data_IF_457177368353
#
_entry.id   IF_457177368353
#
_cell.length_a   1.000
_cell.length_b   1.000
_cell.length_c   1.000
_cell.angle_alpha   90.00
_cell.angle_beta   90.00
_cell.angle_gamma   90.00
#
_symmetry.space_group_name_H-M   'P 1'
#
loop_
_entity.id
_entity.type
_entity.pdbx_description
1 polymer ?
#
# COMPACT_ATOMS: atom_id res chain seq x y z
N UNK A 1 5.20 -29.06 1.39
CA UNK A 1 4.89 -27.67 0.43
C UNK A 1 4.58 -26.79 1.78
N UNK A 2 3.84 -26.56 2.23
CA UNK A 2 4.12 -24.95 3.64
C UNK A 2 5.04 -24.83 3.90
N UNK A 3 6.38 -25.47 3.83
CA UNK A 3 7.27 -24.86 4.14
C UNK A 3 8.52 -24.45 3.29
N UNK A 4 8.42 -24.88 1.81
CA UNK A 4 8.74 -23.66 0.61
C UNK A 4 8.14 -22.56 0.62
N UNK A 5 6.87 -22.52 1.01
CA UNK A 5 5.75 -21.21 0.76
C UNK A 5 6.14 -20.11 2.11
N UNK A 6 6.34 -20.87 3.16
CA UNK A 6 6.72 -20.02 4.18
C UNK A 6 7.74 -19.64 4.46
N UNK A 7 8.82 -19.99 4.00
CA UNK A 7 10.43 -19.64 3.53
C UNK A 7 10.26 -18.24 2.44
N UNK A 8 9.62 -18.99 1.42
CA UNK A 8 9.58 -17.74 0.63
C UNK A 8 8.85 -16.35 1.05
N UNK A 9 7.87 -16.68 1.77
CA UNK A 9 7.24 -15.33 2.37
C UNK A 9 8.14 -14.84 3.31
N UNK A 10 8.79 -15.36 4.41
CA UNK A 10 9.80 -15.18 4.67
C UNK A 10 10.79 -13.93 4.72
N UNK A 11 11.27 -15.06 3.53
CA UNK A 11 12.40 -14.07 2.52
C UNK A 11 11.87 -12.75 2.05
N UNK A 12 10.27 -12.88 1.61
CA UNK A 12 9.96 -11.41 1.29
C UNK A 12 9.93 -10.57 2.02
N UNK A 13 9.70 -10.77 3.46
CA UNK A 13 9.46 -9.85 4.13
C UNK A 13 10.71 -9.16 5.05
N UNK A 14 11.51 -10.46 4.57
CA UNK A 14 12.95 -10.13 5.30
C UNK A 14 13.33 -8.63 4.39
N UNK A 15 13.42 -8.76 3.03
CA UNK A 15 13.55 -7.72 1.91
C UNK A 15 13.39 -6.52 2.45
N UNK A 16 11.80 -6.75 2.68
CA UNK A 16 11.24 -5.53 2.98
C UNK A 16 11.06 -4.90 4.08
N UNK A 17 11.71 -5.41 5.27
CA UNK A 17 11.84 -4.89 6.60
C UNK A 17 13.28 -4.25 6.16
N UNK A 18 14.57 -4.65 5.69
CA UNK A 18 16.12 -4.13 5.42
C UNK A 18 15.26 -2.96 4.07
N UNK A 19 14.95 -3.17 3.28
CA UNK A 19 14.35 -2.02 2.68
C UNK A 19 13.74 -0.99 3.63
N UNK A 20 13.14 -1.28 4.17
CA UNK A 20 12.38 -0.30 4.99
C UNK A 20 13.65 0.68 5.61
N UNK A 21 14.04 -0.08 6.49
CA UNK A 21 15.17 0.23 7.20
C UNK A 21 16.30 1.21 6.49
N UNK A 22 16.36 0.75 5.42
CA UNK A 22 17.12 1.84 3.71
C UNK A 22 16.90 3.13 4.14
N UNK A 23 15.45 3.09 4.10
CA UNK A 23 15.23 4.25 3.57
C UNK A 23 14.64 4.93 4.75
N UNK A 24 14.61 4.87 5.61
CA UNK A 24 14.40 5.58 7.12
C UNK A 24 16.28 6.11 7.43
N UNK A 25 16.95 5.19 6.61
CA UNK A 25 18.50 5.82 7.06
C UNK A 25 19.03 6.58 5.70
N UNK A 26 18.17 7.44 4.36
CA UNK A 26 18.55 7.46 3.10
C UNK A 26 18.81 6.72 2.16
N UNK A 27 17.73 6.71 1.32
CA UNK A 27 18.27 4.94 0.60
C UNK A 27 18.36 5.88 -0.99
N UNK A 28 19.55 4.97 -1.88
CA UNK A 28 19.74 5.57 -3.28
C UNK A 28 18.20 5.27 -4.82
N UNK A 29 18.43 5.85 -5.18
CA UNK A 29 17.53 5.35 -6.26
C UNK A 29 17.33 3.63 -6.90
N UNK A 30 18.34 3.44 -6.98
CA UNK A 30 18.08 1.66 -6.56
C UNK A 30 17.86 1.18 -5.66
N UNK A 31 17.66 1.91 -4.84
CA UNK A 31 16.87 1.29 -3.70
C UNK A 31 15.35 1.85 -3.07
N UNK A 32 15.00 2.66 -4.44
CA UNK A 32 13.42 2.82 -4.13
C UNK A 32 13.17 2.70 -5.01
N UNK A 33 13.89 2.49 -6.21
CA UNK A 33 13.15 1.04 -7.09
C UNK A 33 12.94 -0.23 -6.86
N UNK A 34 14.03 -0.80 -5.93
CA UNK A 34 13.85 -1.92 -5.40
C UNK A 34 12.54 -1.90 -4.60
N UNK A 35 12.44 -1.06 -3.71
CA UNK A 35 11.40 -1.10 -2.46
C UNK A 35 10.13 -1.16 -3.48
N UNK A 36 10.44 -0.11 -4.22
CA UNK A 36 7.98 0.10 -5.24
C UNK A 36 8.21 -1.08 -5.62
N UNK A 37 8.85 -2.35 -6.65
CA UNK A 37 8.87 -3.16 -7.21
C UNK A 37 8.09 -4.16 -6.21
N UNK A 38 9.28 -4.36 -4.80
CA UNK A 38 8.44 -4.98 -4.01
C UNK A 38 7.37 -4.89 -3.23
N UNK A 39 6.32 -3.79 -3.48
CA UNK A 39 5.60 -3.74 -3.41
C UNK A 39 4.40 -4.27 -3.55
N UNK A 40 4.20 -4.60 -5.10
CA UNK A 40 3.80 -5.65 -6.02
C UNK A 40 3.74 -6.83 -5.50
N UNK A 41 4.77 -7.42 -4.95
CA UNK A 41 5.29 -8.85 -4.72
C UNK A 41 4.64 -8.58 -3.55
N UNK A 42 4.67 -8.41 -2.54
CA UNK A 42 3.87 -8.29 -1.53
C UNK A 42 2.49 -7.97 -1.37
N UNK A 43 1.91 -7.22 -2.37
CA UNK A 43 0.41 -7.27 -2.42
C UNK A 43 0.12 -8.79 -3.13
N UNK A 44 0.86 -9.38 -4.14
CA UNK A 44 0.56 -10.63 -4.70
C UNK A 44 0.75 -11.39 -3.81
N UNK A 45 1.79 -11.20 -2.64
CA UNK A 45 1.16 -12.73 -1.77
C UNK A 45 0.42 -11.91 -0.90
N UNK A 46 -0.21 -11.25 -0.67
CA UNK A 46 -1.08 -10.57 0.31
C UNK A 46 -0.32 -10.59 1.41
N UNK A 47 0.61 -10.25 2.16
CA UNK A 47 1.26 -9.58 2.70
C UNK A 47 1.10 -8.05 2.84
N UNK A 48 0.22 -7.74 3.45
CA UNK A 48 -0.87 -6.08 3.89
C UNK A 48 -0.30 -5.48 4.83
N UNK A 49 0.22 -6.48 5.81
CA UNK A 49 1.25 -6.01 7.02
C UNK A 49 2.66 -5.18 6.82
N UNK A 50 3.01 -6.40 6.15
CA UNK A 50 4.47 -5.77 5.26
C UNK A 50 4.11 -4.78 4.32
N UNK A 51 3.48 -5.29 3.49
CA UNK A 51 2.97 -3.99 2.10
C UNK A 51 2.24 -2.40 2.61
N UNK A 52 1.99 -2.32 3.79
CA UNK A 52 1.38 -1.31 4.58
C UNK A 52 2.97 -0.47 5.69
N UNK A 53 3.43 -1.04 5.78
CA UNK A 53 4.83 -0.53 6.58
C UNK A 53 5.95 -0.15 5.43
N UNK A 54 6.29 -0.64 4.07
CA UNK A 54 7.01 -0.52 3.21
C UNK A 54 6.61 1.13 2.50
N UNK A 55 4.71 0.60 2.29
CA UNK A 55 4.20 1.42 1.19
C UNK A 55 4.19 2.90 2.28
N UNK A 56 4.33 2.94 3.59
CA UNK A 56 4.35 3.72 4.27
C UNK A 56 5.90 4.77 4.69
N UNK A 57 7.25 3.80 4.18
CA UNK A 57 8.04 4.81 4.24
C UNK A 57 8.39 5.29 2.89
N UNK A 58 8.06 4.04 1.76
CA UNK A 58 8.16 4.50 0.62
C UNK A 58 7.75 6.02 -0.12
N UNK A 59 6.21 6.29 0.55
CA UNK A 59 5.96 7.28 0.81
C UNK A 59 5.70 8.33 1.06
N UNK A 60 6.73 8.61 1.87
CA UNK A 60 7.76 9.69 2.36
C UNK A 60 8.83 9.97 1.94
N UNK A 61 9.80 8.96 1.32
CA UNK A 61 10.55 9.24 0.32
C UNK A 61 10.38 9.64 -1.00
N UNK A 62 9.13 9.67 -1.49
CA UNK A 62 8.69 9.43 -3.06
C UNK A 62 7.72 9.89 -3.01
N UNK A 63 7.03 10.98 -2.01
CA UNK A 63 5.61 11.91 -1.95
C UNK A 63 4.18 11.75 -3.51
N UNK A 64 4.94 12.24 -4.45
CA UNK A 64 4.15 12.45 -5.70
C UNK A 64 4.44 11.06 -6.53
N UNK A 65 4.58 9.82 -6.27
CA UNK A 65 3.82 8.73 -6.11
C UNK A 65 2.70 8.25 -6.28
N UNK A 66 1.99 8.56 -7.06
CA UNK A 66 0.64 7.81 -6.81
C UNK A 66 0.62 6.83 -6.71
N UNK A 67 1.41 5.67 -7.49
CA UNK A 67 1.61 4.12 -7.62
C UNK A 67 1.60 3.48 -5.84
N UNK A 68 2.18 4.32 -5.34
CA UNK A 68 3.24 3.82 -4.05
C UNK A 68 1.90 3.85 -3.01
N UNK A 69 1.15 5.42 -3.36
CA UNK A 69 -0.03 5.79 -2.42
C UNK A 69 -1.26 5.24 -2.59
N UNK A 70 -1.09 4.85 -3.34
CA UNK A 70 -2.44 3.47 -3.45
C UNK A 70 -2.33 2.24 -3.07
N UNK A 71 -1.02 1.85 -3.47
CA UNK A 71 -0.48 0.89 -2.89
C UNK A 71 -0.85 0.89 -1.17
N UNK A 72 -0.61 1.82 -0.93
CA UNK A 72 -0.82 1.98 0.56
C UNK A 72 -1.79 1.74 1.23
N UNK A 73 -2.56 2.47 0.60
CA UNK A 73 -4.22 2.71 0.66
C UNK A 73 -4.64 1.39 0.82
N UNK A 74 -4.56 0.37 -0.35
CA UNK A 74 -4.80 -0.98 -0.39
C UNK A 74 -4.65 -1.84 0.68
N UNK A 75 -3.53 -1.67 1.10
CA UNK A 75 -3.20 -2.44 2.33
C UNK A 75 -3.71 -1.64 3.42
N UNK A 76 -4.07 -0.59 3.72
CA UNK A 76 -5.13 0.00 4.80
C UNK A 76 -6.26 -0.89 5.10
N UNK A 77 -6.98 -0.52 3.66
CA UNK A 77 -8.30 -1.44 3.23
C UNK A 77 -8.24 -2.73 3.50
N UNK A 78 -7.44 -3.38 3.35
CA UNK A 78 -7.01 -5.08 3.14
C UNK A 78 -6.97 -5.49 5.47
N UNK A 79 -6.39 -4.24 5.90
CA UNK A 79 -6.25 -4.05 7.23
C UNK A 79 -7.29 -3.42 8.09
N UNK A 80 -8.50 -3.27 7.71
CA UNK A 80 -9.66 -2.86 8.43
C UNK A 80 -9.70 -1.42 8.59
N UNK A 81 -8.53 -0.48 8.05
CA UNK A 81 -8.31 0.58 8.24
C UNK A 81 -8.49 1.69 7.69
N UNK A 82 -10.59 1.35 7.61
CA UNK A 82 -10.88 2.52 6.29
C UNK A 82 -10.85 3.76 6.68
N UNK A 83 -10.76 4.12 7.62
CA UNK A 83 -10.57 6.07 7.75
C UNK A 83 -9.21 6.60 7.03
N UNK A 84 -8.41 5.76 7.65
CA UNK A 84 -6.47 6.08 7.42
C UNK A 84 -6.30 6.08 5.75
N UNK A 85 -7.10 4.82 5.10
CA UNK A 85 -7.31 4.68 3.69
C UNK A 85 -7.71 5.70 3.02
N UNK A 86 -8.95 6.20 3.77
CA UNK A 86 -9.83 7.32 2.67
C UNK A 86 -9.06 8.42 2.57
N UNK A 87 -8.16 8.78 3.68
CA UNK A 87 -7.24 9.98 4.07
C UNK A 87 -6.31 10.18 2.85
N UNK A 88 -5.57 8.78 2.69
CA UNK A 88 -4.76 8.27 1.60
C UNK A 88 -5.34 8.83 0.27
N UNK A 89 -6.58 8.59 -0.02
CA UNK A 89 -7.21 8.40 -1.16
C UNK A 89 -7.76 9.34 -1.48
N UNK A 90 -8.21 10.12 -0.93
CA UNK A 90 -9.44 11.32 -1.13
C UNK A 90 -8.49 12.28 -1.81
N UNK A 91 -7.29 13.30 -0.91
CA UNK A 91 -6.26 13.93 -1.82
C UNK A 91 -5.92 13.60 -2.79
N UNK A 92 -5.36 11.94 -2.94
CA UNK A 92 -5.17 11.32 -4.25
C UNK A 92 -5.80 11.38 -5.45
N UNK A 93 -6.86 11.47 -5.28
CA UNK A 93 -8.34 10.96 -6.53
C UNK A 93 -8.44 12.38 -6.79
N UNK A 94 -8.61 13.32 -5.78
CA UNK A 94 -8.56 14.72 -6.53
C UNK A 94 -7.59 15.27 -7.26
N UNK A 95 -6.38 14.99 -6.84
CA UNK A 95 -5.52 15.47 -7.63
C UNK A 95 -4.95 14.98 -8.89
N UNK A 96 -5.22 13.77 -8.63
CA UNK A 96 -5.25 13.31 -10.33
C UNK A 96 -5.55 13.36 -11.28
N UNK A 97 -5.03 14.07 -12.65
CA UNK A 97 -5.88 14.31 -13.50
C UNK A 97 -6.79 13.08 -14.27
N UNK A 98 -8.11 13.27 -14.82
CA UNK A 98 -8.72 12.31 -15.54
C UNK A 98 -8.21 11.80 -16.54
N UNK A 99 -8.24 10.57 -16.62
CA UNK A 99 -7.74 9.60 -17.80
C UNK A 99 -6.43 8.88 -16.97
N UNK A 100 -5.94 9.55 -16.18
CA UNK A 100 -4.87 8.86 -15.28
C UNK A 100 -5.34 7.69 -14.68
N UNK A 101 -4.86 6.05 -15.27
CA UNK A 101 -4.90 5.07 -14.72
C UNK A 101 -5.45 5.10 -12.97
N UNK A 102 -3.78 5.74 -12.46
CA UNK A 102 -4.16 5.96 -11.19
C UNK A 102 -5.39 6.19 -10.57
N UNK A 103 -5.87 7.14 -11.11
CA UNK A 103 -6.90 7.86 -10.67
C UNK A 103 -8.33 7.39 -10.53
N UNK A 104 -8.08 6.48 -11.88
CA UNK A 104 -9.13 5.48 -11.94
C UNK A 104 -9.56 4.47 -10.44
N UNK A 105 -8.23 4.19 -10.63
CA UNK A 105 -7.63 2.83 -9.70
C UNK A 105 -8.16 3.50 -7.57
N UNK A 106 -7.04 4.87 -7.41
CA UNK A 106 -8.04 5.86 -6.17
C UNK A 106 -9.05 5.54 -6.00
N UNK A 107 -9.63 6.11 -7.19
CA UNK A 107 -11.36 6.69 -7.23
C UNK A 107 -12.18 5.16 -6.81
N UNK A 108 -11.46 4.23 -7.10
CA UNK A 108 -12.17 2.44 -7.40
C UNK A 108 -12.28 2.15 -5.76
N UNK A 109 -10.77 2.33 -5.14
CA UNK A 109 -10.72 2.30 -4.21
C UNK A 109 -11.57 2.62 -2.78
N UNK A 110 -11.35 4.16 -3.01
CA UNK A 110 -12.20 5.03 -2.57
C UNK A 110 -13.66 4.82 -1.95
N UNK A 111 -14.20 4.78 -3.49
CA UNK A 111 -16.04 3.98 -3.41
C UNK A 111 -15.54 2.42 -2.46
N UNK A 112 -15.05 1.78 -2.75
CA UNK A 112 -15.02 0.68 -1.65
C UNK A 112 -14.52 0.80 -0.28
N UNK A 113 -13.90 1.51 -0.29
CA UNK A 113 -13.50 2.35 1.50
C UNK A 113 -14.81 2.85 2.20
N UNK A 114 -15.27 3.84 1.44
CA UNK A 114 -17.04 4.62 1.55
C UNK A 114 -18.07 2.98 1.73
N UNK A 115 -17.83 2.58 1.06
CA UNK A 115 -19.03 1.23 0.82
C UNK A 115 -18.63 0.27 2.19
N UNK A 116 -17.61 0.03 2.61
CA UNK A 116 -17.39 -0.71 3.70
C UNK A 116 -17.97 -0.23 5.21
N UNK A 117 -16.90 1.07 5.16
CA UNK A 117 -17.61 2.15 6.22
C UNK A 117 -19.26 2.38 6.63
N UNK A 118 -20.19 2.20 5.26
CA UNK A 118 -21.49 1.93 5.46
C UNK A 118 -21.99 0.96 5.77
N UNK A 119 -21.38 -0.16 5.12
CA UNK A 119 -21.90 -1.43 5.76
C UNK A 119 -21.59 -1.73 7.47
N UNK A 120 -20.39 -1.32 7.67
CA UNK A 120 -19.75 -1.49 9.08
C UNK A 120 -20.88 -0.81 10.13
N UNK A 121 -20.98 0.36 9.43
CA UNK A 121 -21.60 0.98 10.59
C UNK A 121 -23.25 0.79 10.54
N UNK A 122 -23.82 -0.07 9.39
CA UNK A 122 -25.07 -0.38 9.92
C UNK A 122 -25.20 -1.89 10.51
N UNK A 123 -24.20 -2.41 10.48
CA UNK A 123 -23.86 -4.02 11.42
C UNK A 123 -23.53 -3.25 13.00
N UNK A 124 -23.52 -2.17 13.52
CA UNK A 124 -23.90 -1.45 14.68
C UNK A 124 -24.82 -1.43 15.41
N UNK A 125 -25.71 -1.48 14.56
CA UNK A 125 -27.49 -0.76 14.87
C UNK A 125 -28.45 -2.03 14.62
#
# INVERSE_FOLDING_TARGET
MSDAASADLDALRGQADALRARLAAGATDAELAAARALLTALRNARQYDALAQLAEWLSRATPDDAHVRRLYAQALIEQGLLTAAIDVLQPLAARLPAGDPEQAEATGLLGRAFKQVFFDTQDKC
#
